data_IF_733788835868
#
_entry.id   IF_733788835868
#
_cell.length_a   1.000
_cell.length_b   1.000
_cell.length_c   1.000
_cell.angle_alpha   90.00
_cell.angle_beta   90.00
_cell.angle_gamma   90.00
#
_symmetry.space_group_name_H-M   'P 1'
#
loop_
_entity.id
_entity.type
_entity.pdbx_description
1 polymer ?
#
# COMPACT_ATOMS: atom_id res chain seq x y z
N UNK A 1 21.19 -1.50 8.99
CA UNK A 1 21.20 -0.14 9.29
C UNK A 1 19.26 0.38 8.97
N UNK A 2 18.68 1.51 9.61
CA UNK A 2 17.56 2.01 8.84
C UNK A 2 17.91 2.24 7.16
N UNK A 3 17.74 2.05 6.10
CA UNK A 3 17.85 2.89 5.31
C UNK A 3 18.12 4.28 5.02
N UNK A 4 19.06 5.29 5.06
CA UNK A 4 18.79 6.30 5.89
C UNK A 4 19.44 7.19 4.04
N UNK A 5 19.76 6.09 2.93
CA UNK A 5 19.99 6.49 1.52
C UNK A 5 19.06 6.91 0.66
N UNK A 6 17.47 6.81 1.29
CA UNK A 6 16.52 7.18 0.86
C UNK A 6 15.69 8.13 1.06
N UNK A 7 15.76 8.99 0.80
CA UNK A 7 14.63 10.11 1.19
C UNK A 7 13.39 10.05 1.63
N UNK A 8 12.25 9.05 0.67
CA UNK A 8 11.19 8.87 1.01
C UNK A 8 11.44 8.09 2.05
N UNK A 9 12.69 7.01 2.63
CA UNK A 9 12.35 6.12 3.44
C UNK A 9 11.78 7.29 5.41
N UNK A 10 11.98 8.41 4.71
CA UNK A 10 11.59 8.76 6.03
C UNK A 10 10.23 9.45 6.20
N UNK A 11 9.27 8.85 4.64
CA UNK A 11 7.59 9.17 4.74
C UNK A 11 7.17 7.47 4.74
N UNK A 12 7.62 6.69 5.14
CA UNK A 12 7.38 5.50 5.38
C UNK A 12 6.49 4.18 4.24
N UNK A 13 5.95 3.20 4.58
CA UNK A 13 6.04 2.41 3.20
C UNK A 13 4.31 2.55 3.51
N UNK A 14 3.22 1.83 2.76
CA UNK A 14 1.63 1.32 2.52
C UNK A 14 1.18 2.70 1.83
N UNK A 15 1.65 3.52 1.50
CA UNK A 15 0.74 4.45 0.37
C UNK A 15 0.43 3.78 -0.68
N UNK A 16 -0.67 4.42 -1.40
CA UNK A 16 -0.92 4.32 -3.08
C UNK A 16 -0.31 4.97 -3.84
N UNK A 17 1.25 4.70 -4.30
CA UNK A 17 2.00 5.02 -4.88
C UNK A 17 1.98 6.04 -6.02
N UNK A 18 0.67 5.61 -6.99
CA UNK A 18 0.10 5.85 -7.93
C UNK A 18 -0.75 6.79 -8.61
N UNK A 19 -1.21 6.72 -6.90
CA UNK A 19 -2.41 7.73 -7.21
C UNK A 19 -1.52 9.22 -6.98
N UNK A 20 -2.64 10.47 -7.92
CA UNK A 20 -1.81 11.50 -8.35
C UNK A 20 -2.73 12.69 -6.96
N UNK A 21 -2.09 13.95 -7.10
CA UNK A 21 -2.56 14.72 -6.11
C UNK A 21 -1.87 14.83 -4.37
N UNK A 22 -1.79 15.87 -4.19
CA UNK A 22 -1.49 16.44 -2.50
C UNK A 22 -2.62 15.53 -1.42
N UNK A 23 -2.33 14.73 -0.50
CA UNK A 23 -3.38 14.46 0.34
C UNK A 23 -4.22 12.79 -0.28
N UNK A 24 -3.66 12.59 -1.78
CA UNK A 24 -4.70 11.02 -2.29
C UNK A 24 -3.87 9.89 -1.80
N UNK A 25 -3.14 10.11 -0.59
CA UNK A 25 -2.55 9.03 0.29
C UNK A 25 -0.90 7.89 -0.99
N UNK A 26 -0.50 8.84 -1.89
CA UNK A 26 0.66 8.59 -2.31
C UNK A 26 1.35 8.42 -1.43
N UNK A 27 1.60 9.07 -0.38
CA UNK A 27 2.59 8.57 0.75
C UNK A 27 1.27 8.16 2.15
N UNK A 28 1.97 7.48 2.80
CA UNK A 28 1.38 7.27 3.93
C UNK A 28 1.22 8.09 4.97
N UNK A 29 0.40 7.89 6.10
CA UNK A 29 -0.57 8.82 7.17
C UNK A 29 0.69 9.14 8.02
N UNK A 30 1.67 8.15 8.03
CA UNK A 30 2.20 7.69 9.19
C UNK A 30 3.58 6.52 8.80
N UNK A 31 4.59 6.60 9.38
CA UNK A 31 5.92 5.87 9.44
C UNK A 31 5.58 4.80 10.42
N UNK A 32 5.25 3.50 9.43
CA UNK A 32 4.79 2.14 10.54
C UNK A 32 5.53 1.34 10.06
N UNK A 33 6.89 1.03 9.19
CA UNK A 33 8.17 0.28 9.55
C UNK A 33 8.43 -0.16 9.91
N UNK A 34 8.56 -1.83 10.50
CA UNK A 34 10.06 -2.26 10.53
C UNK A 34 11.09 -2.41 10.06
N UNK A 35 12.24 -2.73 10.69
CA UNK A 35 13.70 -2.14 10.03
C UNK A 35 13.71 -3.34 9.02
N UNK A 36 14.98 -3.05 8.04
CA UNK A 36 14.97 -3.97 7.05
C UNK A 36 15.41 -5.97 7.60
N UNK A 37 15.19 -6.72 7.12
CA UNK A 37 15.60 -7.99 7.55
C UNK A 37 14.72 -8.47 8.70
N UNK A 38 13.07 -7.81 9.15
CA UNK A 38 12.37 -7.85 10.00
C UNK A 38 11.18 -7.95 9.14
N UNK A 39 9.87 -8.68 9.61
CA UNK A 39 8.62 -8.68 8.93
C UNK A 39 7.73 -7.69 9.20
N UNK A 40 6.99 -6.86 7.85
CA UNK A 40 6.04 -6.12 7.73
C UNK A 40 4.81 -6.83 8.04
N UNK A 41 3.26 -6.54 9.20
CA UNK A 41 2.34 -7.17 8.43
C UNK A 41 1.48 -6.02 7.81
N UNK A 42 0.79 -6.43 6.73
CA UNK A 42 -0.34 -5.94 5.97
C UNK A 42 -1.51 -6.13 5.86
N UNK A 43 -2.36 -5.07 6.61
CA UNK A 43 -4.06 -5.59 6.47
C UNK A 43 -4.30 -5.16 5.28
N UNK A 44 -5.31 -5.30 4.09
CA UNK A 44 -5.79 -3.56 3.17
C UNK A 44 -7.15 -4.45 3.31
N UNK A 45 -7.76 -3.38 3.24
CA UNK A 45 -9.33 -3.54 3.18
C UNK A 45 -9.65 -2.24 1.96
N UNK A 46 -10.54 -2.96 1.01
CA UNK A 46 -11.19 -2.66 -0.16
C UNK A 46 -12.58 -2.92 0.07
N UNK A 47 -12.84 -1.61 -0.03
CA UNK A 47 -14.79 -1.15 -0.13
C UNK A 47 -15.09 -0.45 -1.48
N UNK A 48 -15.89 -1.11 -2.23
CA UNK A 48 -15.84 -0.97 -3.48
C UNK A 48 -14.64 -0.14 -4.65
N UNK A 49 -14.43 0.99 -4.43
CA UNK A 49 -13.16 2.07 -5.10
C UNK A 49 -12.35 2.49 -3.79
N UNK A 50 -12.92 1.82 -2.60
CA UNK A 50 -12.21 2.80 -1.75
C UNK A 50 -10.92 1.69 -0.43
N UNK A 51 -9.85 2.39 -0.50
CA UNK A 51 -8.70 1.38 0.26
C UNK A 51 -8.54 2.04 1.50
N UNK A 52 -8.59 1.01 2.56
CA UNK A 52 -7.79 1.45 3.73
C UNK A 52 -6.82 0.00 3.60
N UNK A 53 -5.48 1.03 4.30
CA UNK A 53 -4.15 0.12 4.57
C UNK A 53 -3.58 0.61 5.99
N UNK A 54 -3.83 -1.01 6.51
CA UNK A 54 -2.95 -1.00 8.08
C UNK A 54 -1.53 -1.58 7.91
N UNK A 55 -0.47 -0.47 7.98
CA UNK A 55 0.61 -1.85 8.46
C UNK A 55 1.32 -1.14 8.89
N UNK A 56 1.67 -3.04 10.15
CA UNK A 56 2.09 -3.21 11.38
C UNK A 56 1.25 -2.83 12.83
N UNK A 57 -0.51 -2.43 12.25
CA UNK A 57 -1.41 -2.12 13.32
C UNK A 57 -1.91 -0.85 12.95
N UNK A 58 -1.03 0.46 12.54
CA UNK A 58 -1.19 1.40 12.36
C UNK A 58 -2.06 1.79 11.15
N UNK A 59 -3.41 2.59 10.67
CA UNK A 59 -3.39 3.13 9.60
C UNK A 59 -3.08 4.38 9.17
N UNK A 60 -2.04 3.71 7.60
CA UNK A 60 -2.07 4.25 7.00
C UNK A 60 -2.31 4.90 5.84
N UNK A 61 -3.32 4.10 5.03
CA UNK A 61 -4.29 5.06 4.22
C UNK A 61 -5.82 4.42 4.98
N UNK A 62 -6.91 5.87 4.77
CA UNK A 62 -8.18 5.96 4.97
C UNK A 62 -8.64 6.21 4.37
N UNK A 63 -9.76 5.12 3.78
CA UNK A 63 -10.54 5.22 3.21
C UNK A 63 -10.65 6.47 1.32
N UNK A 64 -9.66 6.35 1.41
CA UNK A 64 -9.38 6.93 -0.12
C UNK A 64 -9.44 5.93 -1.52
N UNK A 65 -9.80 6.72 -2.17
CA UNK A 65 -10.55 6.22 -3.66
C UNK A 65 -8.93 5.24 -4.12
N UNK A 66 -8.98 4.80 -4.70
CA UNK A 66 -7.78 3.53 -5.74
C UNK A 66 -8.13 4.33 -7.37
N UNK A 67 -6.94 4.65 -7.48
CA UNK A 67 -7.15 5.63 -9.26
C UNK A 67 -6.62 4.51 -10.16
N UNK A 68 -7.45 4.62 -11.20
CA UNK A 68 -7.20 3.23 -12.35
C UNK A 68 -6.00 4.30 -13.18
N UNK A 69 -4.75 4.05 -12.64
CA UNK A 69 -3.85 4.01 -13.51
C UNK A 69 -3.78 4.10 -15.02
N UNK A 70 -4.43 2.94 -15.18
CA UNK A 70 -4.73 3.00 -16.83
C UNK A 70 -5.58 4.25 -17.85
N UNK A 71 -6.32 4.35 -16.60
CA UNK A 71 -7.47 5.17 -17.42
C UNK A 71 -8.48 6.02 -16.76
N UNK A 72 -7.57 7.04 -15.83
CA UNK A 72 -8.08 8.01 -14.76
C UNK A 72 -9.63 8.56 -15.23
N UNK A 73 -10.23 8.62 -16.16
CA UNK A 73 -11.63 8.62 -16.18
C UNK A 73 -12.76 7.60 -15.45
N UNK A 74 -12.27 6.87 -15.54
CA UNK A 74 -12.82 5.32 -15.30
C UNK A 74 -12.53 4.82 -13.68
N UNK A 75 -13.24 4.68 -12.97
CA UNK A 75 -12.97 3.59 -11.71
C UNK A 75 -11.97 2.49 -11.70
N UNK A 76 -11.63 1.97 -10.97
CA UNK A 76 -10.70 1.10 -10.91
C UNK A 76 -11.16 -0.20 -10.82
N UNK A 77 -10.85 -1.57 -11.56
CA UNK A 77 -11.23 -2.36 -12.12
C UNK A 77 -12.28 -3.07 -10.94
N UNK A 78 -13.33 -3.92 -10.80
CA UNK A 78 -14.14 -4.50 -9.76
C UNK A 78 -13.87 -5.85 -9.10
N UNK A 79 -12.66 -6.00 -10.53
CA UNK A 79 -12.33 -7.98 -10.24
C UNK A 79 -11.12 -7.52 -10.74
N UNK A 80 -10.21 -8.24 -10.34
CA UNK A 80 -8.70 -8.79 -11.03
C UNK A 80 -7.70 -9.79 -9.84
N UNK A 81 -6.61 -10.38 -10.64
CA UNK A 81 -5.65 -10.64 -10.04
C UNK A 81 -4.92 -9.59 -8.30
N UNK A 82 -4.41 -10.39 -7.47
CA UNK A 82 -3.94 -9.67 -6.91
C UNK A 82 -2.26 -9.68 -7.27
N UNK A 83 -1.39 -8.47 -7.46
CA UNK A 83 -0.26 -8.63 -8.04
C UNK A 83 0.84 -8.51 -6.66
N UNK A 84 2.11 -9.28 -6.42
CA UNK A 84 3.06 -9.06 -5.75
C UNK A 84 4.39 -8.33 -6.57
N UNK A 85 4.90 -7.27 -6.42
CA UNK A 85 5.73 -7.00 -7.11
C UNK A 85 7.03 -6.76 -6.31
N UNK A 86 8.49 -6.95 -7.00
CA UNK A 86 9.23 -6.62 -6.56
C UNK A 86 10.67 -6.03 -7.68
N UNK A 87 11.18 -5.45 -7.30
CA UNK A 87 11.88 -4.34 -7.80
C UNK A 87 13.60 -4.54 -7.43
N UNK A 88 13.61 -5.54 -8.08
CA UNK A 88 15.63 -5.37 -7.88
C UNK A 88 16.48 -6.15 -6.85
N UNK A 89 15.89 -6.26 -5.45
CA UNK A 89 16.02 -6.61 -4.76
C UNK A 89 15.25 -7.80 -4.16
N UNK A 90 15.98 -8.76 -3.24
CA UNK A 90 15.24 -10.12 -2.57
C UNK A 90 14.40 -9.40 -1.75
N UNK A 91 12.89 -9.90 -2.02
CA UNK A 91 12.03 -9.72 -1.03
C UNK A 91 11.06 -11.00 -1.09
N UNK A 92 10.45 -10.88 0.38
CA UNK A 92 9.92 -12.69 0.61
C UNK A 92 8.52 -12.33 1.54
N UNK A 93 7.40 -13.20 0.78
CA UNK A 93 6.22 -13.01 1.40
C UNK A 93 6.03 -14.13 1.86
N UNK A 94 4.98 -13.90 3.04
CA UNK A 94 4.18 -15.42 3.94
C UNK A 94 2.97 -14.60 4.47
N UNK A 95 2.10 -15.91 4.69
CA UNK A 95 0.96 -15.55 5.60
C UNK A 95 0.03 -14.59 4.63
N UNK A 96 -0.35 -15.06 3.11
CA UNK A 96 -1.46 -14.39 2.35
C UNK A 96 -2.81 -15.02 2.51
N UNK A 97 -3.27 -14.14 2.67
CA UNK A 97 -4.73 -14.64 3.33
C UNK A 97 -5.89 -13.23 2.05
N UNK A 98 -6.77 -14.18 1.53
CA UNK A 98 -7.85 -12.91 1.04
C UNK A 98 -9.23 -13.60 1.43
N UNK A 99 -9.81 -12.55 1.99
CA UNK A 99 -11.34 -13.13 1.93
C UNK A 99 -12.31 -12.07 1.60
N UNK A 100 -13.20 -12.44 0.80
CA UNK A 100 -14.17 -11.39 -0.11
C UNK A 100 -15.11 -10.78 0.81
N UNK A 101 -15.71 -9.63 0.74
CA UNK A 101 -16.54 -8.77 1.39
C UNK A 101 -17.42 -8.81 0.49
N UNK A 102 -18.95 -9.05 1.18
CA UNK A 102 -20.02 -9.18 0.60
C UNK A 102 -20.89 -7.61 0.67
#
# INVERSE_FOLDING_TARGET
TRGDDNPRAIKGSGGLYNNQGEGNAKDPRANADHIVGTWNRFRILMIDERVHVFLNGKLVVKNTILENVWDRTKPPLRQGPIELQAHGSPLWFRNIYIREIK
#
